data_IF_990976859585
#
_entry.id   IF_990976859585
#
_cell.length_a   1.000
_cell.length_b   1.000
_cell.length_c   1.000
_cell.angle_alpha   90.00
_cell.angle_beta   90.00
_cell.angle_gamma   90.00
#
_symmetry.space_group_name_H-M   'P 1'
#
loop_
_entity.id
_entity.type
_entity.pdbx_description
1 polymer ?
#
# COMPACT_ATOMS: atom_id res chain seq x y z
N UNK A 1 3.69 23.40 -4.99
CA UNK A 1 5.11 22.77 -4.45
C UNK A 1 5.30 21.32 -5.31
N UNK A 2 5.69 21.04 -6.38
CA UNK A 2 6.29 19.78 -6.68
C UNK A 2 7.60 19.01 -6.65
N UNK A 3 7.63 17.85 -5.97
CA UNK A 3 8.89 17.44 -5.56
C UNK A 3 9.01 16.46 -6.81
N UNK A 4 10.16 17.20 -7.73
CA UNK A 4 10.57 16.32 -8.38
C UNK A 4 11.17 14.96 -7.56
N UNK A 5 10.46 13.95 -7.55
CA UNK A 5 11.22 12.40 -6.86
C UNK A 5 11.66 11.55 -8.16
N UNK A 6 13.52 12.09 -8.34
CA UNK A 6 14.27 11.54 -8.85
C UNK A 6 14.06 9.52 -8.95
N UNK A 7 13.57 9.10 -7.92
CA UNK A 7 13.34 7.79 -7.29
C UNK A 7 12.01 7.84 -6.91
N UNK A 8 11.70 6.21 -7.41
CA UNK A 8 9.75 5.66 -6.83
C UNK A 8 10.75 5.20 -5.76
N UNK A 9 10.30 5.27 -4.74
CA UNK A 9 10.84 5.03 -2.76
C UNK A 9 9.46 4.42 -2.26
N UNK A 10 9.17 3.23 -2.70
CA UNK A 10 7.93 2.85 -1.89
C UNK A 10 8.06 2.85 -0.03
N UNK A 11 7.12 2.85 0.69
CA UNK A 11 6.93 2.93 2.22
C UNK A 11 7.00 4.34 2.42
N UNK A 12 7.54 5.14 1.75
CA UNK A 12 7.99 6.40 2.62
C UNK A 12 8.31 7.08 3.65
N UNK A 13 8.85 7.03 4.87
CA UNK A 13 8.53 7.21 6.32
C UNK A 13 8.28 8.69 6.47
N UNK A 14 7.63 9.21 7.62
CA UNK A 14 7.73 10.78 7.37
C UNK A 14 8.63 11.48 8.03
N UNK A 15 9.08 12.42 7.47
CA UNK A 15 9.91 13.54 7.50
C UNK A 15 9.52 14.29 8.55
N UNK A 16 10.41 15.03 8.85
CA UNK A 16 10.50 16.03 9.82
C UNK A 16 10.96 17.60 9.25
N UNK A 17 10.27 18.87 9.34
CA UNK A 17 10.16 19.58 9.34
C UNK A 17 10.40 20.63 10.45
N UNK A 18 11.64 21.31 10.66
CA UNK A 18 11.73 22.11 12.37
C UNK A 18 12.59 23.56 11.55
N UNK A 19 11.20 24.53 11.77
CA UNK A 19 11.32 26.12 11.45
C UNK A 19 11.80 26.26 13.15
N UNK A 20 13.03 27.04 13.11
CA UNK A 20 13.87 27.43 14.23
C UNK A 20 14.30 29.26 13.97
N UNK A 21 14.07 29.98 15.17
CA UNK A 21 15.09 31.41 14.94
C UNK A 21 16.72 30.83 14.92
N UNK A 22 17.28 31.57 14.39
CA UNK A 22 18.89 31.43 13.84
C UNK A 22 19.72 31.68 15.16
N UNK A 23 19.25 32.84 15.45
CA UNK A 23 19.78 33.90 16.69
C UNK A 23 19.50 33.07 18.44
N UNK A 24 18.06 32.54 18.47
CA UNK A 24 17.28 31.41 19.76
C UNK A 24 16.79 30.73 19.16
N UNK A 25 17.98 28.91 18.99
CA UNK A 25 17.46 28.03 18.57
C UNK A 25 16.13 27.44 19.36
N UNK A 26 16.23 27.53 20.98
CA UNK A 26 14.95 26.86 21.56
C UNK A 26 14.03 27.16 20.88
N UNK A 27 13.77 28.29 20.29
CA UNK A 27 12.45 29.16 19.75
C UNK A 27 12.07 27.85 18.24
N UNK A 28 11.69 26.81 18.61
CA UNK A 28 11.32 25.66 17.42
C UNK A 28 9.90 25.48 17.81
N UNK A 29 9.75 24.97 16.18
CA UNK A 29 8.50 24.66 15.72
C UNK A 29 8.66 22.91 14.66
N UNK A 30 8.49 22.16 15.67
CA UNK A 30 8.76 20.17 14.99
C UNK A 30 7.45 19.78 14.67
N UNK A 31 7.43 20.08 13.07
CA UNK A 31 6.56 18.85 12.63
C UNK A 31 6.70 17.91 11.70
N UNK A 32 6.16 16.61 11.63
CA UNK A 32 6.25 16.11 10.65
C UNK A 32 5.00 15.58 9.59
N UNK A 33 6.31 15.69 8.55
CA UNK A 33 5.02 15.33 7.22
C UNK A 33 5.42 14.25 6.80
N UNK A 34 4.13 13.27 6.21
CA UNK A 34 3.92 12.05 5.64
C UNK A 34 4.01 12.14 4.29
N UNK A 35 5.37 11.94 3.46
CA UNK A 35 4.42 11.65 1.84
C UNK A 35 3.34 10.50 1.73
N UNK A 36 2.43 11.73 1.39
CA UNK A 36 1.32 10.72 1.07
C UNK A 36 1.57 9.20 0.19
N UNK A 37 1.66 8.09 1.03
CA UNK A 37 1.38 7.20 1.34
C UNK A 37 1.85 6.18 -0.30
N UNK A 38 3.00 5.43 -0.24
CA UNK A 38 3.77 4.93 -1.08
C UNK A 38 3.55 2.88 -0.66
N UNK A 39 3.26 2.26 -1.70
CA UNK A 39 3.27 1.36 -1.46
C UNK A 39 4.78 0.63 -2.31
N UNK A 40 5.62 -0.78 -2.19
CA UNK A 40 6.47 -1.45 -2.72
C UNK A 40 6.52 -1.13 -4.50
N UNK A 41 7.28 -1.12 -5.22
CA UNK A 41 7.52 -0.95 -6.41
C UNK A 41 6.90 -2.53 -7.83
N UNK A 42 6.78 -3.38 -6.29
CA UNK A 42 6.64 -4.52 -7.11
C UNK A 42 5.73 -5.48 -5.96
N UNK A 43 5.60 -5.30 -5.01
CA UNK A 43 4.82 -5.34 -3.46
C UNK A 43 3.34 -4.35 -3.85
N UNK A 44 3.60 -3.63 -4.96
CA UNK A 44 2.73 -2.75 -5.25
C UNK A 44 2.58 -3.42 -7.06
N UNK A 45 3.56 -4.11 -7.30
CA UNK A 45 3.48 -4.62 -8.54
C UNK A 45 4.55 -6.16 -8.68
N UNK A 46 3.55 -7.11 -7.87
CA UNK A 46 4.38 -8.70 -8.33
C UNK A 46 5.03 -8.75 -9.67
N UNK A 47 4.16 -8.99 -10.54
CA UNK A 47 4.43 -9.22 -11.79
C UNK A 47 5.54 -8.42 -13.05
N UNK A 48 5.57 -7.10 -12.32
CA UNK A 48 6.85 -6.26 -12.90
C UNK A 48 8.45 -6.57 -13.03
N UNK A 49 8.60 -7.96 -12.51
CA UNK A 49 9.87 -8.52 -12.78
C UNK A 49 9.83 -9.66 -13.70
N UNK A 50 10.46 -9.53 -14.62
CA UNK A 50 10.64 -10.61 -15.98
C UNK A 50 10.84 -12.09 -14.56
N UNK A 51 9.69 -12.99 -14.63
CA UNK A 51 9.96 -14.49 -14.24
C UNK A 51 10.99 -15.10 -15.37
N UNK A 52 11.79 -15.44 -15.00
CA UNK A 52 12.92 -16.07 -15.84
C UNK A 52 12.28 -17.04 -17.18
N UNK A 53 11.44 -17.64 -17.20
CA UNK A 53 10.67 -18.56 -17.60
C UNK A 53 9.85 -18.31 -19.33
N UNK A 54 9.67 -17.21 -19.49
CA UNK A 54 8.90 -16.99 -20.56
C UNK A 54 9.41 -15.66 -21.74
N UNK A 55 10.10 -16.26 -22.30
CA UNK A 55 10.90 -15.91 -24.03
C UNK A 55 10.65 -16.56 -25.15
N UNK A 56 9.36 -16.82 -25.34
CA UNK A 56 8.48 -17.17 -26.77
C UNK A 56 8.91 -18.77 -26.90
N UNK A 57 7.71 -19.04 -26.80
CA UNK A 57 6.38 -20.22 -27.86
C UNK A 57 5.26 -19.88 -27.27
N UNK A 58 4.38 -20.15 -27.91
CA UNK A 58 2.52 -20.18 -28.25
C UNK A 58 2.21 -19.29 -27.84
N UNK A 59 1.78 -18.15 -28.80
CA UNK A 59 0.17 -18.25 -29.14
C UNK A 59 -0.54 -19.10 -28.27
N UNK A 60 -1.56 -18.62 -27.77
CA UNK A 60 -2.73 -19.57 -26.78
C UNK A 60 -3.43 -18.91 -25.64
N UNK A 61 -4.44 -18.16 -26.04
CA UNK A 61 -5.43 -17.79 -24.73
C UNK A 61 -5.33 -19.15 -23.72
N UNK A 62 -4.76 -18.53 -22.11
CA UNK A 62 -5.51 -19.20 -21.15
C UNK A 62 -5.47 -18.01 -20.38
N UNK A 63 -6.61 -17.45 -20.11
CA UNK A 63 -6.92 -16.77 -19.01
C UNK A 63 -7.76 -17.88 -18.01
N UNK A 64 -6.78 -17.46 -16.65
CA UNK A 64 -7.46 -18.31 -15.51
C UNK A 64 -6.75 -18.09 -14.05
N UNK A 65 -6.10 -17.41 -13.39
CA UNK A 65 -5.90 -17.31 -11.80
C UNK A 65 -6.56 -16.13 -11.19
N UNK A 66 -7.30 -16.32 -10.80
CA UNK A 66 -8.63 -15.73 -9.81
C UNK A 66 -8.24 -16.66 -8.34
N UNK A 67 -7.44 -16.58 -7.31
CA UNK A 67 -7.68 -17.25 -6.12
C UNK A 67 -6.48 -16.27 -5.18
N UNK A 68 -7.25 -15.67 -4.18
CA UNK A 68 -8.81 -16.24 -3.57
C UNK A 68 -8.91 -14.75 -2.47
N UNK A 69 -10.22 -14.10 -2.59
CA UNK A 69 -10.82 -12.95 -1.91
C UNK A 69 -12.56 -13.40 -1.79
N UNK A 70 -12.84 -14.75 -1.72
CA UNK A 70 -13.84 -15.02 -1.53
C UNK A 70 -13.97 -15.94 -0.25
N UNK A 71 -14.15 -15.27 0.60
CA UNK A 71 -15.24 -15.65 1.80
C UNK A 71 -15.58 -14.44 3.15
N UNK A 72 -15.28 -13.68 2.98
CA UNK A 72 -14.92 -12.64 3.86
C UNK A 72 -16.59 -12.27 4.04
N UNK A 73 -17.97 -12.12 3.04
CA UNK A 73 -19.09 -12.13 3.07
C UNK A 73 -20.05 -13.10 3.71
N UNK A 74 -19.45 -14.29 3.64
CA UNK A 74 -19.95 -15.34 4.26
C UNK A 74 -20.03 -15.43 5.72
N UNK A 75 -18.59 -15.06 6.23
CA UNK A 75 -18.23 -15.13 7.56
C UNK A 75 -19.39 -13.88 8.08
N UNK A 76 -19.19 -12.90 7.65
CA UNK A 76 -20.02 -11.67 7.65
C UNK A 76 -21.44 -11.58 8.29
N UNK A 77 -21.62 -12.42 7.50
CA UNK A 77 -23.76 -13.13 6.99
C UNK A 77 -23.75 -13.91 8.33
N UNK A 78 -22.85 -14.90 8.74
CA UNK A 78 -22.89 -16.50 9.65
C UNK A 78 -22.33 -15.21 11.13
N UNK A 79 -21.68 -14.66 11.19
CA UNK A 79 -21.44 -13.78 12.31
C UNK A 79 -23.04 -12.66 12.75
N UNK A 80 -23.76 -12.12 11.74
CA UNK A 80 -24.98 -11.35 11.96
C UNK A 80 -26.24 -12.59 12.12
N UNK A 81 -26.25 -13.58 11.45
CA UNK A 81 -27.46 -14.02 11.75
C UNK A 81 -26.84 -14.70 13.07
N UNK A 82 -25.55 -15.21 13.77
CA UNK A 82 -25.38 -15.37 15.15
C UNK A 82 -25.62 -14.62 16.22
N UNK A 83 -25.67 -13.62 15.82
CA UNK A 83 -25.70 -12.54 16.71
C UNK A 83 -27.46 -11.93 16.93
N UNK A 84 -28.31 -12.12 15.76
CA UNK A 84 -29.49 -12.01 15.84
C UNK A 84 -30.36 -13.21 16.81
N UNK A 85 -29.86 -14.73 16.36
CA UNK A 85 -30.53 -15.80 17.20
C UNK A 85 -30.07 -15.98 18.70
N UNK A 86 -29.08 -15.32 18.80
CA UNK A 86 -29.08 -15.35 20.59
C UNK A 86 -29.78 -14.00 21.14
N UNK A 87 -30.30 -13.09 20.78
CA UNK A 87 -31.07 -11.90 21.24
C UNK A 87 -32.16 -12.05 21.99
N UNK A 88 -32.75 -13.41 21.37
CA UNK A 88 -34.25 -13.92 21.45
C UNK A 88 -34.70 -14.57 22.54
#
# INVERSE_FOLDING_TARGET
>A
LYSDMVYQVSEQKPAQLVLFDYYDPEQQVKTNYVAKQSRSLQDACPDCWPTALSSEKSTGIQTMRARAARNLHASILFALLFLIAFQQ
#
